data_IF_514647873159
#
_entry.id   IF_514647873159
#
_cell.length_a   1.000
_cell.length_b   1.000
_cell.length_c   1.000
_cell.angle_alpha   90.00
_cell.angle_beta   90.00
_cell.angle_gamma   90.00
#
_symmetry.space_group_name_H-M   'P 1'
#
loop_
_entity.id
_entity.type
_entity.pdbx_description
1 polymer ?
#
# COMPACT_ATOMS: atom_id res chain seq x y z
N UNK A 1 5.41 5.59 2.82
CA UNK A 1 4.79 6.49 2.38
C UNK A 1 3.46 6.89 3.17
N UNK A 2 3.87 8.20 3.39
CA UNK A 2 2.41 8.39 3.97
C UNK A 2 1.11 8.62 3.52
N UNK A 3 -0.16 7.89 3.98
CA UNK A 3 -1.25 7.50 3.23
C UNK A 3 -2.35 8.99 2.92
N UNK A 4 -1.28 9.94 2.91
CA UNK A 4 -1.61 11.38 2.07
C UNK A 4 -2.99 11.85 2.89
N UNK A 5 -3.33 11.93 3.89
CA UNK A 5 -3.90 12.12 4.89
C UNK A 5 -3.50 13.38 5.45
N UNK A 6 -2.11 13.87 5.70
CA UNK A 6 -1.70 14.73 6.18
C UNK A 6 -1.25 15.86 5.40
N UNK A 7 -0.83 15.79 4.07
CA UNK A 7 0.27 16.97 3.42
C UNK A 7 -0.78 17.39 1.95
N UNK A 8 -1.91 18.16 2.86
CA UNK A 8 -1.98 19.29 1.64
C UNK A 8 -0.81 20.07 1.13
N UNK A 9 -1.24 20.59 -0.12
CA UNK A 9 -0.56 21.32 -1.15
C UNK A 9 -0.41 22.32 -0.75
N UNK A 10 0.92 23.03 -1.16
CA UNK A 10 0.86 24.90 -0.73
C UNK A 10 1.17 24.96 -2.48
N UNK A 11 1.88 24.98 -3.10
CA UNK A 11 1.65 24.81 -4.63
C UNK A 11 2.38 23.45 -5.19
N UNK A 12 1.98 22.59 -6.57
CA UNK A 12 2.07 21.24 -7.21
C UNK A 12 1.12 20.23 -7.61
N UNK A 13 0.90 19.26 -7.48
CA UNK A 13 0.14 17.96 -7.20
C UNK A 13 0.10 17.47 -5.73
N UNK A 14 -0.89 17.16 -5.22
CA UNK A 14 -1.22 16.73 -3.58
C UNK A 14 -0.38 15.24 -3.51
N UNK A 15 -0.11 15.19 -2.32
CA UNK A 15 0.58 14.48 -2.03
C UNK A 15 -0.10 12.57 -2.55
N UNK A 16 -1.29 12.46 -2.56
CA UNK A 16 -2.20 11.33 -2.99
C UNK A 16 -2.35 11.22 -4.05
N UNK A 17 -2.04 12.20 -5.23
CA UNK A 17 -1.65 12.46 -6.65
C UNK A 17 -0.39 11.88 -6.71
N UNK A 18 0.91 12.58 -6.22
CA UNK A 18 1.89 11.81 -6.36
C UNK A 18 2.45 10.21 -6.09
N UNK A 19 1.52 9.74 -4.71
CA UNK A 19 1.77 8.48 -4.23
C UNK A 19 0.96 7.74 -5.39
N UNK A 20 0.03 7.95 -5.73
CA UNK A 20 -0.52 7.25 -7.21
C UNK A 20 0.36 7.18 -7.89
N UNK A 21 0.57 8.22 -8.88
CA UNK A 21 1.54 8.22 -9.59
C UNK A 21 2.78 7.23 -9.57
N UNK A 22 3.68 7.27 -8.12
CA UNK A 22 4.55 6.57 -7.68
C UNK A 22 4.14 5.50 -8.13
N UNK A 23 3.32 4.69 -7.23
CA UNK A 23 2.75 3.12 -7.47
C UNK A 23 2.21 2.97 -9.13
N UNK A 24 1.76 3.84 -9.92
CA UNK A 24 1.66 3.34 -11.16
C UNK A 24 3.01 2.93 -11.65
N UNK A 25 4.25 4.29 -11.71
CA UNK A 25 4.97 3.54 -12.40
C UNK A 25 5.69 2.56 -12.06
N UNK A 26 5.83 2.64 -10.43
CA UNK A 26 6.48 0.89 -9.67
C UNK A 26 5.85 -0.49 -10.65
N UNK A 27 4.29 -0.33 -10.50
CA UNK A 27 3.89 -1.69 -11.58
C UNK A 27 4.14 -1.68 -13.05
N UNK A 28 4.29 -0.70 -13.66
CA UNK A 28 4.46 -1.03 -14.77
C UNK A 28 5.97 -0.69 -14.95
N UNK A 29 7.02 -1.06 -13.86
CA UNK A 29 8.34 -1.21 -14.12
C UNK A 29 8.06 -3.03 -13.90
N UNK A 30 7.30 -3.63 -13.63
CA UNK A 30 6.90 -5.12 -12.93
C UNK A 30 7.21 -5.00 -11.33
N UNK A 31 7.17 -3.93 -10.44
CA UNK A 31 7.38 -4.08 -9.46
C UNK A 31 6.30 -4.50 -8.46
N UNK A 32 6.48 -5.60 -7.87
CA UNK A 32 4.70 -5.98 -6.99
C UNK A 32 4.89 -4.97 -5.51
N UNK A 33 3.77 -4.19 -5.54
CA UNK A 33 3.29 -3.27 -4.39
C UNK A 33 2.82 -3.83 -3.65
N UNK A 34 3.00 -4.17 -2.59
CA UNK A 34 2.30 -4.15 -1.00
C UNK A 34 1.66 -3.25 -0.14
N UNK A 35 0.56 -3.12 -0.06
CA UNK A 35 0.11 -1.97 0.63
C UNK A 35 -0.08 -2.52 2.15
N UNK A 36 -0.06 -1.41 3.68
CA UNK A 36 -0.49 -2.19 4.75
C UNK A 36 -0.82 -0.62 5.29
N UNK A 37 -2.10 -0.71 5.17
CA UNK A 37 -3.09 0.49 5.76
C UNK A 37 -2.84 0.56 7.35
N UNK A 38 -2.37 1.18 8.10
CA UNK A 38 -2.61 1.37 9.68
C UNK A 38 -3.35 2.02 10.32
N UNK A 39 -4.28 1.96 10.92
CA UNK A 39 -5.12 2.50 11.49
C UNK A 39 -6.32 3.64 10.58
N UNK A 40 -6.28 3.02 9.38
CA UNK A 40 -6.89 3.63 8.51
C UNK A 40 -8.39 2.95 8.79
N UNK A 41 -9.57 4.34 8.44
CA UNK A 41 -11.03 4.25 8.20
C UNK A 41 -11.28 3.78 6.92
N UNK A 42 -11.70 2.38 6.78
CA UNK A 42 -12.34 2.00 5.25
C UNK A 42 -13.47 2.95 4.68
N UNK A 43 -13.30 2.83 3.46
CA UNK A 43 -13.58 4.00 2.52
C UNK A 43 -13.14 5.41 2.31
N UNK A 44 -12.43 5.41 3.43
CA UNK A 44 -11.09 7.17 3.94
C UNK A 44 -10.59 7.02 2.37
N UNK A 45 -10.48 8.13 1.98
CA UNK A 45 -9.00 9.09 1.08
C UNK A 45 -7.67 8.24 1.03
N UNK A 46 -7.21 7.92 2.45
CA UNK A 46 -6.23 7.58 2.68
C UNK A 46 -6.37 5.44 2.30
N UNK A 47 -7.39 4.89 2.50
CA UNK A 47 -7.75 3.57 2.27
C UNK A 47 -7.76 3.48 0.71
N UNK A 48 -8.34 4.46 0.15
CA UNK A 48 -8.55 3.99 -1.22
C UNK A 48 -7.07 4.78 -1.82
N UNK A 49 -6.03 5.19 -1.32
CA UNK A 49 -5.20 5.25 -1.95
C UNK A 49 -4.22 4.08 -1.61
N UNK A 50 -4.18 3.74 -0.61
CA UNK A 50 -3.39 2.48 -0.50
C UNK A 50 -3.69 1.16 -0.91
N UNK A 51 -5.12 1.23 -1.42
CA UNK A 51 -5.84 0.46 -2.58
C UNK A 51 -5.32 0.74 -3.67
N UNK A 52 -5.62 1.53 -4.30
CA UNK A 52 -4.52 1.96 -5.27
C UNK A 52 -3.65 2.13 -5.71
N UNK A 53 -2.47 2.22 -4.97
CA UNK A 53 -1.25 1.65 -4.69
C UNK A 53 -0.96 0.24 -4.97
N UNK A 54 -1.81 -0.99 -4.59
CA UNK A 54 -1.52 -2.21 -4.21
C UNK A 54 -1.16 -2.52 -5.66
N UNK A 55 -0.72 -3.53 -5.93
CA UNK A 55 -0.44 -4.43 -7.77
C UNK A 55 -2.15 -5.29 -7.51
N UNK A 56 -2.61 -5.48 -6.74
CA UNK A 56 -3.72 -6.55 -6.49
C UNK A 56 -4.75 -6.06 -5.46
N UNK A 57 -5.74 -6.63 -5.07
CA UNK A 57 -6.66 -6.82 -4.07
C UNK A 57 -5.72 -7.95 -2.82
N UNK A 58 -5.10 -8.70 -3.16
CA UNK A 58 -4.62 -9.59 -2.70
C UNK A 58 -3.00 -9.09 -1.74
N UNK A 59 -3.04 -8.00 -2.61
CA UNK A 59 -1.46 -7.44 -1.84
C UNK A 59 -1.72 -6.04 -1.21
N UNK A 60 -3.31 -5.97 -0.84
CA UNK A 60 -3.94 -4.73 0.39
C UNK A 60 -3.97 -5.46 1.24
N UNK A 61 -3.87 -4.90 2.04
CA UNK A 61 -3.96 -4.78 4.11
C UNK A 61 -4.50 -3.42 5.35
N UNK A 62 -5.66 -3.68 5.30
CA UNK A 62 -6.01 -2.87 6.52
C UNK A 62 -6.07 -3.43 7.72
N UNK A 63 -5.42 -2.92 8.39
CA UNK A 63 -4.93 -3.15 9.90
C UNK A 63 -5.14 -1.81 10.96
N UNK A 64 -6.57 -2.69 10.84
CA UNK A 64 -6.78 -1.83 12.32
C UNK A 64 -6.11 -1.97 13.32
N UNK A 65 -5.26 -2.56 13.83
CA UNK A 65 -5.02 -2.62 15.28
C UNK A 65 -3.24 -3.30 14.83
N UNK A 66 -2.28 -3.14 15.78
CA UNK A 66 -1.24 -3.72 15.91
C UNK A 66 -1.40 -5.12 15.77
N UNK A 67 -1.79 -5.91 16.33
CA UNK A 67 -1.69 -7.74 15.91
C UNK A 67 -2.32 -7.98 14.68
N UNK A 68 -3.14 -7.06 13.77
CA UNK A 68 -3.23 -7.25 12.69
C UNK A 68 -2.20 -6.79 11.27
N UNK A 69 -1.85 -5.76 11.92
CA UNK A 69 0.03 -5.17 11.34
C UNK A 69 0.75 -6.48 11.26
N UNK A 70 1.10 -7.34 12.55
CA UNK A 70 2.12 -8.49 12.49
C UNK A 70 1.54 -9.50 11.41
N UNK A 71 -0.04 -9.41 11.38
CA UNK A 71 -0.21 -10.67 10.25
C UNK A 71 0.10 -10.18 8.89
N UNK A 72 -0.10 -9.22 8.87
CA UNK A 72 -0.15 -8.23 7.58
C UNK A 72 1.45 -8.73 7.00
N UNK A 73 2.46 -8.25 7.62
CA UNK A 73 3.72 -8.32 7.64
C UNK A 73 3.96 -10.13 7.05
N UNK A 74 3.91 -10.49 7.99
CA UNK A 74 3.81 -12.22 8.07
C UNK A 74 3.65 -12.97 6.75
N UNK A 75 1.73 -12.30 6.50
CA UNK A 75 1.36 -12.89 4.87
C UNK A 75 2.53 -12.65 3.90
N UNK A 76 2.82 -11.26 4.00
CA UNK A 76 3.89 -10.89 3.07
C UNK A 76 4.75 -11.56 3.00
N UNK A 77 5.77 -12.01 3.85
CA UNK A 77 6.69 -12.67 4.53
C UNK A 77 6.52 -13.99 3.46
N UNK A 78 5.47 -14.54 3.97
CA UNK A 78 5.12 -16.43 3.46
C UNK A 78 4.72 -15.91 2.39
N UNK A 79 4.27 -15.18 1.19
CA UNK A 79 4.55 -14.76 -0.44
C UNK A 79 5.41 -14.69 -0.77
N UNK A 80 6.54 -13.86 0.04
CA UNK A 80 7.38 -13.52 -0.57
C UNK A 80 8.60 -15.28 -0.65
N UNK A 81 8.39 -15.67 0.44
CA UNK A 81 9.21 -17.50 0.97
C UNK A 81 8.73 -17.91 -0.31
N UNK A 82 7.14 -18.18 -0.70
CA UNK A 82 6.77 -19.24 -1.84
C UNK A 82 7.31 -19.04 -3.05
N UNK A 83 7.83 -17.52 -3.50
CA UNK A 83 8.48 -16.80 -4.63
C UNK A 83 9.41 -17.43 -4.36
N UNK A 84 10.34 -17.48 -3.95
CA UNK A 84 11.83 -18.36 -3.43
C UNK A 84 11.87 -19.25 -3.67
N UNK A 85 11.13 -20.29 -3.61
CA UNK A 85 10.64 -21.75 -3.27
C UNK A 85 10.37 -22.00 -4.46
N UNK A 86 9.91 -21.68 -5.28
CA UNK A 86 9.63 -21.48 -7.07
C UNK A 86 10.65 -21.24 -7.76
N UNK A 87 12.16 -21.40 -7.43
CA UNK A 87 13.21 -21.29 -8.22
C UNK A 87 13.87 -22.52 -8.54
#
# INVERSE_FOLDING_TARGET
MTDGSYNQKYTGSDSRTQARETCKEMKKAGVTVYSVGFKISKGSSPDETMKQCASSNEYYYNAAKGDALKQAFRDVALKIADLRITE
#
